data_IF_504291840727
#
_entry.id   IF_504291840727
#
_cell.length_a   1.000
_cell.length_b   1.000
_cell.length_c   1.000
_cell.angle_alpha   90.00
_cell.angle_beta   90.00
_cell.angle_gamma   90.00
#
_symmetry.space_group_name_H-M   'P 1'
#
loop_
_entity.id
_entity.type
_entity.pdbx_description
1 polymer ?
#
# COMPACT_ATOMS: atom_id res chain seq x y z
N UNK A 1 16.67 4.71 -5.06
CA UNK A 1 16.74 3.85 -4.26
C UNK A 1 15.24 3.39 -3.34
N UNK A 2 14.78 2.88 -3.50
CA UNK A 2 13.48 2.44 -3.44
C UNK A 2 12.98 1.50 -1.59
N UNK A 3 12.09 2.40 -1.04
CA UNK A 3 12.17 1.90 0.37
C UNK A 3 10.70 0.80 0.24
N UNK A 4 10.94 -0.14 1.02
CA UNK A 4 9.18 -0.92 0.37
C UNK A 4 8.93 -1.86 2.52
N UNK A 5 7.99 -0.50 2.94
CA UNK A 5 7.32 -1.12 4.09
C UNK A 5 6.37 -1.89 4.11
N UNK A 6 6.74 -3.18 5.13
CA UNK A 6 5.90 -3.79 5.22
C UNK A 6 4.94 -4.25 6.69
N UNK A 7 4.22 -5.03 6.63
CA UNK A 7 3.42 -4.92 7.77
C UNK A 7 2.78 -6.27 8.14
N UNK A 8 3.03 -7.48 8.46
CA UNK A 8 2.34 -8.75 8.07
C UNK A 8 2.16 -9.53 9.51
N UNK A 9 0.63 -9.91 9.77
CA UNK A 9 0.14 -10.55 11.23
C UNK A 9 0.33 -12.31 10.76
N UNK A 10 0.09 -12.50 9.44
CA UNK A 10 -0.25 -14.07 9.04
C UNK A 10 0.81 -14.42 8.08
N UNK A 11 1.60 -13.64 7.40
CA UNK A 11 2.40 -13.71 6.57
C UNK A 11 2.05 -13.21 5.21
N UNK A 12 0.71 -13.12 5.20
CA UNK A 12 0.30 -12.96 3.46
C UNK A 12 0.59 -11.62 2.87
N UNK A 13 1.02 -10.82 3.65
CA UNK A 13 1.50 -9.53 3.52
C UNK A 13 2.75 -9.60 2.87
N UNK A 14 3.70 -10.08 3.48
CA UNK A 14 5.36 -10.43 3.88
C UNK A 14 5.21 -10.98 2.64
N UNK A 15 4.50 -12.16 2.08
CA UNK A 15 4.89 -13.10 1.05
C UNK A 15 4.52 -12.01 -0.69
N UNK A 16 3.97 -10.99 -0.44
CA UNK A 16 3.32 -10.39 -1.39
C UNK A 16 4.58 -9.09 -1.26
N UNK A 17 4.81 -8.94 -0.30
CA UNK A 17 6.04 -7.83 -0.18
C UNK A 17 7.24 -8.36 -1.13
N UNK A 18 7.80 -9.81 -1.01
CA UNK A 18 8.81 -10.51 -1.04
C UNK A 18 8.54 -10.90 -2.68
N UNK A 19 7.40 -11.06 -2.92
CA UNK A 19 7.48 -11.66 -4.68
C UNK A 19 6.81 -10.32 -5.38
N UNK A 20 7.22 -9.12 -4.61
CA UNK A 20 6.92 -7.50 -5.30
C UNK A 20 8.51 -7.50 -5.61
N UNK A 21 9.24 -7.66 -4.42
CA UNK A 21 10.87 -7.52 -4.64
C UNK A 21 11.92 -8.41 -5.94
N UNK A 22 10.86 -9.92 -5.71
CA UNK A 22 11.31 -10.42 -7.40
C UNK A 22 11.42 -9.30 -8.49
N UNK A 23 10.03 -8.85 -8.78
CA UNK A 23 9.01 -8.57 -9.97
C UNK A 23 10.03 -7.13 -10.28
N UNK A 24 10.34 -6.61 -9.42
CA UNK A 24 10.31 -4.96 -9.27
C UNK A 24 11.86 -4.34 -10.30
N UNK A 25 11.68 -4.21 -11.35
CA UNK A 25 13.07 -4.39 -12.42
C UNK A 25 14.13 -2.94 -12.51
N UNK A 26 13.00 -1.45 -11.95
CA UNK A 26 13.96 -0.22 -12.29
C UNK A 26 15.01 0.07 -11.19
N UNK A 27 14.90 -0.58 -9.92
CA UNK A 27 16.04 -0.23 -9.02
C UNK A 27 16.03 -1.49 -8.09
N UNK A 28 17.34 -1.18 -6.99
CA UNK A 28 16.83 -2.06 -6.07
C UNK A 28 15.61 -1.49 -4.94
N UNK A 29 15.78 -2.45 -4.17
CA UNK A 29 14.35 -2.12 -3.18
C UNK A 29 14.76 -2.45 -1.69
N UNK A 30 14.93 -1.79 -0.99
CA UNK A 30 15.43 -1.91 0.48
C UNK A 30 14.11 -2.69 1.22
N UNK A 31 13.62 -3.51 1.96
CA UNK A 31 12.74 -4.11 2.62
C UNK A 31 12.88 -3.89 4.32
N UNK A 32 11.63 -3.49 4.76
CA UNK A 32 11.90 -2.92 6.45
C UNK A 32 10.61 -3.13 6.90
N UNK A 33 10.69 -4.24 7.52
CA UNK A 33 9.69 -4.84 8.35
C UNK A 33 8.83 -3.42 9.22
N UNK A 34 7.67 -3.14 9.49
CA UNK A 34 7.20 -2.44 9.92
C UNK A 34 7.15 -2.25 11.49
N UNK A 35 7.15 -3.59 11.86
CA UNK A 35 7.67 -4.22 13.56
C UNK A 35 9.33 -2.93 13.82
N UNK A 36 10.38 -2.98 13.27
CA UNK A 36 11.26 -2.42 12.96
C UNK A 36 11.50 -0.65 12.55
N UNK A 37 10.43 -0.35 12.00
CA UNK A 37 10.41 0.64 11.04
C UNK A 37 10.93 1.86 12.35
N UNK A 38 11.20 3.26 11.61
CA UNK A 38 11.20 4.38 12.33
C UNK A 38 10.90 5.58 11.65
N UNK A 39 10.69 6.85 12.18
CA UNK A 39 10.14 8.06 11.14
C UNK A 39 11.85 8.43 10.02
N UNK A 40 13.30 7.91 10.94
CA UNK A 40 14.32 8.42 9.92
C UNK A 40 14.24 7.53 8.50
N UNK A 41 13.86 6.10 8.97
CA UNK A 41 13.61 5.17 7.75
C UNK A 41 12.83 5.82 6.96
N UNK A 42 11.98 6.61 6.56
CA UNK A 42 11.06 7.21 5.72
C UNK A 42 11.91 8.21 5.13
N UNK A 43 12.64 9.09 6.06
CA UNK A 43 13.42 10.25 5.67
C UNK A 43 14.27 9.96 4.74
N UNK A 44 14.74 8.47 4.40
CA UNK A 44 15.75 7.89 3.46
C UNK A 44 15.54 7.33 2.15
N UNK A 45 14.06 8.22 1.85
CA UNK A 45 13.97 7.15 0.61
C UNK A 45 12.80 8.64 0.24
N UNK A 46 13.43 8.55 -1.55
CA UNK A 46 12.25 8.92 -2.42
C UNK A 46 11.00 8.76 -2.86
N UNK A 47 11.25 7.32 -3.05
CA UNK A 47 10.01 6.17 -3.62
C UNK A 47 10.14 5.24 -2.58
N UNK A 48 8.86 5.46 -2.33
CA UNK A 48 8.23 4.39 -0.57
C UNK A 48 7.38 3.41 -1.22
N UNK A 49 6.98 2.27 -1.15
CA UNK A 49 6.33 1.23 -1.22
C UNK A 49 5.77 1.10 0.45
N UNK A 50 4.37 0.94 0.45
CA UNK A 50 3.48 0.66 1.77
C UNK A 50 2.94 -0.87 1.53
N UNK A 51 3.22 -1.93 2.20
CA UNK A 51 1.73 -3.20 2.46
C UNK A 51 1.63 -3.64 3.83
N UNK A 52 0.23 -3.64 4.08
CA UNK A 52 -0.35 -3.34 5.06
C UNK A 52 -1.69 -4.26 4.52
N UNK A 53 -2.34 -4.90 5.99
CA UNK A 53 -3.57 -5.85 6.32
C UNK A 53 -4.54 -4.94 6.54
N UNK A 54 -5.69 -4.72 6.38
CA UNK A 54 -6.66 -4.16 7.40
C UNK A 54 -7.96 -5.66 8.26
N UNK A 55 -7.59 -5.35 9.33
CA UNK A 55 -8.37 -6.09 10.31
C UNK A 55 -9.61 -5.76 10.66
N UNK A 56 -10.50 -7.11 11.02
CA UNK A 56 -11.75 -6.45 11.79
C UNK A 56 -12.85 -5.36 11.42
N UNK A 57 -12.70 -4.19 11.92
CA UNK A 57 -13.95 -3.38 11.74
C UNK A 57 -13.17 -2.53 11.08
N UNK A 58 -12.20 -2.69 10.09
CA UNK A 58 -11.32 -1.28 9.33
C UNK A 58 -10.07 -0.95 10.37
N UNK A 59 -9.67 -1.98 11.12
CA UNK A 59 -8.35 -1.74 11.67
C UNK A 59 -6.80 -1.87 11.22
N UNK A 60 -6.30 -1.04 11.28
CA UNK A 60 -4.66 -1.28 10.95
C UNK A 60 -4.19 -2.46 11.19
N UNK A 61 -3.42 -2.82 10.50
CA UNK A 61 -2.57 -4.30 10.94
C UNK A 61 -1.49 -3.61 11.66
N UNK A 62 -1.18 -4.68 12.80
CA UNK A 62 -0.46 -4.42 14.44
C UNK A 62 0.79 -3.06 13.93
N UNK A 63 1.41 -3.62 13.41
CA UNK A 63 2.82 -2.78 13.81
C UNK A 63 2.64 -1.37 13.25
N UNK A 64 1.59 -1.46 12.39
CA UNK A 64 1.15 0.34 11.52
C UNK A 64 0.19 1.27 12.62
N UNK A 65 -0.27 0.24 13.22
CA UNK A 65 -1.38 0.62 14.60
C UNK A 65 -0.81 1.25 15.59
N UNK A 66 0.28 0.48 16.03
CA UNK A 66 1.67 0.85 16.71
C UNK A 66 2.55 2.16 16.91
N UNK A 67 2.30 2.43 15.34
CA UNK A 67 3.54 3.38 15.24
C UNK A 67 2.61 4.98 14.17
N UNK A 68 1.27 4.29 14.40
CA UNK A 68 0.40 5.45 13.35
C UNK A 68 0.41 6.79 13.96
N UNK A 69 0.62 7.34 15.61
CA UNK A 69 1.13 8.30 16.07
C UNK A 69 2.57 9.27 15.31
N UNK A 70 3.19 8.30 15.51
CA UNK A 70 4.69 8.40 14.97
C UNK A 70 4.37 8.70 13.34
N UNK A 71 3.76 7.84 12.57
CA UNK A 71 3.47 8.11 11.06
C UNK A 71 2.76 9.34 10.58
N UNK A 72 2.28 9.91 11.42
CA UNK A 72 1.77 11.34 11.65
C UNK A 72 2.23 12.02 11.38
N UNK A 73 3.48 12.53 11.89
CA UNK A 73 4.64 13.32 11.92
C UNK A 73 5.31 13.42 10.75
N UNK A 74 5.75 12.33 9.88
CA UNK A 74 6.13 12.23 8.52
C UNK A 74 6.38 13.21 7.56
N UNK A 75 7.32 13.93 7.23
CA UNK A 75 6.95 15.08 6.43
C UNK A 75 7.06 14.15 4.83
N UNK A 76 6.20 14.16 4.23
CA UNK A 76 6.33 13.34 2.54
C UNK A 76 6.26 14.12 1.79
N UNK A 77 6.86 15.61 1.81
CA UNK A 77 7.21 16.37 0.91
C UNK A 77 8.14 16.22 0.21
N UNK A 78 7.96 15.90 -1.26
CA UNK A 78 8.94 15.31 -2.97
C UNK A 78 9.29 13.95 -2.78
N UNK A 79 7.86 13.30 -2.13
CA UNK A 79 7.97 11.73 -2.02
C UNK A 79 6.91 11.08 -2.91
N UNK A 80 7.38 10.08 -3.16
CA UNK A 80 6.39 8.95 -4.25
C UNK A 80 6.15 7.57 -3.39
N UNK A 81 4.77 7.82 -3.25
CA UNK A 81 4.42 6.76 -2.29
C UNK A 81 3.11 6.02 -2.89
N UNK A 82 3.54 4.28 -2.97
CA UNK A 82 2.59 3.78 -3.44
C UNK A 82 2.41 2.76 -2.27
N UNK A 83 0.78 1.95 -2.48
CA UNK A 83 0.05 1.35 -1.43
C UNK A 83 -0.51 0.39 -2.40
N UNK A 84 -0.14 -1.25 -1.21
CA UNK A 84 -0.34 -2.13 -1.38
C UNK A 84 -1.42 -2.53 -0.43
N UNK A 85 -2.33 -3.45 -0.26
CA UNK A 85 -3.47 -3.52 0.97
C UNK A 85 -4.06 -5.20 0.98
N UNK A 86 -4.15 -5.56 2.16
CA UNK A 86 -4.97 -7.17 1.75
C UNK A 86 -6.19 -6.87 2.65
N UNK A 87 -7.51 -7.07 2.37
CA UNK A 87 -8.84 -7.14 3.02
C UNK A 87 -9.32 -8.64 2.39
N UNK A 88 -10.90 -8.47 3.24
CA UNK A 88 -11.73 -9.46 2.73
C UNK A 88 -13.21 -8.64 2.35
N UNK A 89 -13.31 -8.85 1.06
CA UNK A 89 -14.40 -7.95 0.56
C UNK A 89 -15.71 -8.28 0.84
N UNK A 90 -15.49 -9.83 1.11
CA UNK A 90 -16.94 -10.27 1.81
C UNK A 90 -17.15 -10.36 3.03
N UNK A 91 -16.46 -10.87 3.72
CA UNK A 91 -16.03 -10.85 5.53
C UNK A 91 -15.85 -9.57 5.81
N UNK A 92 -15.49 -8.72 5.67
CA UNK A 92 -15.45 -7.16 6.23
C UNK A 92 -15.62 -6.21 5.18
N UNK A 93 -16.94 -6.44 4.31
CA UNK A 93 -17.25 -5.41 3.02
C UNK A 93 -17.45 -3.86 3.16
N UNK A 94 -17.73 -3.68 4.50
CA UNK A 94 -17.88 -2.23 4.92
C UNK A 94 -16.80 -1.62 5.39
N UNK A 95 -15.68 -2.65 5.28
CA UNK A 95 -14.47 -1.71 5.84
C UNK A 95 -13.13 -2.38 4.98
N UNK A 96 -13.47 -2.92 4.01
CA UNK A 96 -12.50 -3.13 2.82
C UNK A 96 -11.49 -2.78 3.07
N UNK A 97 -10.24 -2.59 3.01
CA UNK A 97 -8.64 -2.19 2.55
C UNK A 97 -8.64 -1.14 3.05
N UNK A 98 -9.64 -0.37 4.30
CA UNK A 98 -9.50 0.30 5.41
C UNK A 98 -8.39 0.91 5.36
N UNK A 99 -7.33 0.46 5.87
CA UNK A 99 -5.76 0.55 5.86
C UNK A 99 -5.30 1.65 4.96
N UNK A 100 -5.65 1.17 3.61
CA UNK A 100 -5.10 2.04 2.56
C UNK A 100 -5.65 3.63 2.62
N UNK A 101 -6.57 3.83 3.04
CA UNK A 101 -7.33 5.45 3.11
C UNK A 101 -6.65 5.94 4.57
N UNK A 102 -6.16 5.10 5.23
CA UNK A 102 -5.86 5.93 6.81
C UNK A 102 -4.60 6.24 6.87
N UNK A 103 -3.90 5.69 5.92
CA UNK A 103 -2.44 6.22 5.98
C UNK A 103 -2.47 7.23 4.77
N UNK A 104 -3.25 7.29 3.27
CA UNK A 104 -3.08 7.62 2.32
C UNK A 104 -3.42 9.33 2.91
N UNK A 105 -4.29 9.55 3.42
CA UNK A 105 -5.24 10.60 3.81
C UNK A 105 -3.72 11.38 4.97
N UNK A 106 -3.18 10.38 5.34
CA UNK A 106 -1.63 10.76 5.94
C UNK A 106 -0.84 11.64 5.19
N UNK A 107 -0.75 10.71 4.05
CA UNK A 107 0.59 10.62 3.05
C UNK A 107 -0.07 12.40 2.76
N UNK A 108 -1.04 12.17 2.09
CA UNK A 108 -1.31 13.55 0.87
C UNK A 108 -1.54 14.79 2.10
N UNK A 109 -2.15 14.51 3.18
CA UNK A 109 -2.46 15.91 4.03
C UNK A 109 -1.14 16.11 4.64
N UNK A 110 0.37 15.09 4.80
CA UNK A 110 2.09 16.12 4.89
C UNK A 110 2.63 15.79 3.67
N UNK A 111 2.49 15.86 2.17
CA UNK A 111 3.11 16.55 1.16
C UNK A 111 3.36 15.72 0.51
N UNK A 112 2.87 14.62 0.62
CA UNK A 112 3.41 12.89 -0.05
C UNK A 112 2.29 12.77 -1.64
N UNK A 113 3.37 12.56 -2.84
CA UNK A 113 2.26 12.18 -3.81
C UNK A 113 2.17 10.58 -4.37
N UNK A 114 0.77 10.20 -4.18
CA UNK A 114 0.41 8.79 -4.14
C UNK A 114 0.67 8.23 -5.65
N UNK A 115 0.98 7.69 -6.10
CA UNK A 115 1.00 6.47 -7.49
C UNK A 115 0.25 5.46 -6.84
N UNK A 116 0.28 4.07 -8.02
CA UNK A 116 -0.13 3.03 -8.23
C UNK A 116 -1.99 3.08 -7.73
N UNK A 117 -2.73 3.73 -7.86
CA UNK A 117 -4.39 3.96 -7.55
C UNK A 117 -4.86 3.24 -8.52
N UNK A 118 -5.53 2.03 -7.84
CA UNK A 118 -6.29 0.97 -8.28
C UNK A 118 -7.75 1.07 -8.46
N UNK A 119 -7.99 0.56 -9.71
CA UNK A 119 -9.49 0.71 -10.65
C UNK A 119 -10.08 -0.49 -9.25
N UNK A 120 -11.23 -0.20 -8.86
CA UNK A 120 -12.21 -0.81 -8.07
C UNK A 120 -12.82 -2.05 -8.92
N UNK A 121 -12.83 -1.80 -10.34
CA UNK A 121 -13.34 -2.60 -11.02
C UNK A 121 -13.09 -4.42 -10.69
N UNK A 122 -13.97 -4.94 -10.68
CA UNK A 122 -13.96 -6.45 -10.47
C UNK A 122 -14.25 -6.50 -9.10
N UNK A 123 -14.13 -5.56 -8.02
CA UNK A 123 -14.39 -5.82 -6.84
C UNK A 123 -15.84 -5.62 -6.39
N UNK A 124 -16.03 -6.18 -5.19
CA UNK A 124 -17.13 -6.63 -4.63
C UNK A 124 -17.28 -6.45 -2.85
N UNK A 125 -17.49 -5.20 -2.92
CA UNK A 125 -17.85 -4.74 -1.59
C UNK A 125 -18.62 -3.30 -0.64
N UNK A 126 -19.12 -3.30 0.23
CA UNK A 126 -20.26 -2.33 0.90
C UNK A 126 -19.71 -1.05 0.92
N UNK A 127 -18.71 -0.80 1.39
CA UNK A 127 -17.66 0.75 1.98
C UNK A 127 -16.46 0.09 1.77
N UNK A 128 -15.61 1.55 1.70
CA UNK A 128 -14.28 1.07 2.01
C UNK A 128 -13.43 2.50 2.16
N UNK A 129 -13.04 2.91 3.26
CA UNK A 129 -12.19 4.31 3.51
C UNK A 129 -10.49 3.83 2.44
N UNK A 130 -10.36 2.75 1.70
CA UNK A 130 -9.38 2.74 0.89
C UNK A 130 -9.26 3.55 -0.23
N UNK A 131 -10.77 3.99 -0.81
CA UNK A 131 -11.08 5.01 -1.68
C UNK A 131 -10.77 6.09 -1.57
N UNK A 132 -9.77 6.49 -2.68
CA UNK A 132 -9.59 7.78 -2.93
C UNK A 132 -10.98 8.51 -3.50
N UNK A 133 -11.12 7.78 -4.80
CA UNK A 133 -12.88 8.49 -5.32
C UNK A 133 -13.67 7.43 -5.79
N UNK A 134 -14.49 7.50 -6.17
CA UNK A 134 -15.42 6.52 -6.35
C UNK A 134 -14.83 5.44 -7.44
N UNK A 135 -14.05 6.10 -8.22
CA UNK A 135 -13.68 4.83 -9.14
C UNK A 135 -12.12 3.82 -8.71
N UNK A 136 -11.48 4.66 -7.89
CA UNK A 136 -10.28 4.20 -7.46
C UNK A 136 -10.15 3.79 -6.00
N UNK A 137 -9.07 3.08 -6.03
CA UNK A 137 -8.61 2.51 -4.53
C UNK A 137 -7.00 3.75 -4.31
N UNK A 138 -6.83 3.83 -3.22
CA UNK A 138 -5.38 4.93 -2.72
C UNK A 138 -4.28 3.87 -3.23
N UNK A 139 -4.38 2.42 -3.25
CA UNK A 139 -3.46 1.74 -3.49
C UNK A 139 -3.85 0.03 -4.32
N UNK A 140 -3.21 -0.90 -4.25
CA UNK A 140 -3.65 -2.03 -4.94
C UNK A 140 -4.36 -3.00 -3.43
N UNK A 141 -5.91 -3.01 -4.25
CA UNK A 141 -6.11 -3.95 -3.20
C UNK A 141 -6.18 -5.61 -3.64
N UNK A 142 -6.02 -6.39 -2.77
CA UNK A 142 -5.62 -8.19 -2.73
C UNK A 142 -6.85 -8.61 -1.45
N UNK A 143 -6.98 -9.67 -2.30
CA UNK A 143 -8.08 -10.49 -1.23
C UNK A 143 -7.56 -12.24 -1.47
N UNK A 144 -6.94 -12.65 -0.47
CA UNK A 144 -6.70 -13.87 -0.60
C UNK A 144 -7.96 -14.74 -0.07
N UNK A 145 -8.65 -14.22 0.87
CA UNK A 145 -10.13 -15.05 0.55
C UNK A 145 -11.11 -14.96 0.36
N UNK A 146 -11.28 -14.34 -0.76
CA UNK A 146 -12.20 -14.65 -1.74
C UNK A 146 -11.79 -14.23 -2.95
N UNK A 147 -10.39 -13.60 -3.79
CA UNK A 147 -9.98 -13.56 -5.48
C UNK A 147 -9.09 -14.30 -4.65
N UNK A 148 -8.21 -15.38 -4.31
CA UNK A 148 -6.98 -15.68 -3.85
C UNK A 148 -6.29 -15.41 -5.75
N UNK A 149 -7.11 -16.05 -6.56
CA UNK A 149 -6.33 -16.65 -8.01
C UNK A 149 -5.77 -15.16 -8.55
N UNK A 150 -6.87 -13.77 -8.07
CA UNK A 150 -6.84 -12.50 -9.39
C UNK A 150 -5.03 -12.02 -8.20
N UNK A 151 -5.03 -12.36 -7.40
CA UNK A 151 -3.59 -11.25 -6.58
C UNK A 151 -2.01 -11.27 -7.23
N UNK A 152 -2.11 -12.08 -7.97
CA UNK A 152 -0.08 -12.56 -8.99
C UNK A 152 -0.82 -11.61 -10.02
N UNK A 153 -1.65 -11.78 -11.30
CA UNK A 153 -2.19 -10.90 -12.15
C UNK A 153 -2.37 -9.42 -11.77
N UNK A 154 -2.98 -9.29 -10.21
CA UNK A 154 -3.33 -7.72 -10.38
C UNK A 154 -2.03 -6.99 -9.70
N UNK A 155 -1.09 -7.71 -9.21
CA UNK A 155 0.13 -7.10 -8.57
C UNK A 155 0.71 -7.12 -10.00
N UNK A 156 1.42 -7.92 -10.71
CA UNK A 156 2.20 -7.90 -11.86
C UNK A 156 1.57 -6.95 -12.53
N UNK A 157 0.47 -6.36 -12.74
CA UNK A 157 -0.15 -5.64 -13.48
C UNK A 157 -0.27 -4.06 -13.02
N UNK A 158 -0.07 -4.06 -11.39
CA UNK A 158 0.12 -2.66 -10.66
C UNK A 158 1.34 -2.59 -10.79
N UNK A 159 2.81 -3.28 -10.52
CA UNK A 159 3.70 -3.02 -10.42
C UNK A 159 4.11 -2.17 -11.94
N UNK A 160 3.74 -2.91 -13.62
CA UNK A 160 3.61 -2.71 -14.75
C UNK A 160 2.98 -0.87 -14.37
N UNK A 161 2.15 -0.83 -13.82
CA UNK A 161 1.37 1.13 -13.81
C UNK A 161 2.47 2.27 -13.35
N UNK A 162 2.53 1.40 -11.87
CA UNK A 162 3.61 1.85 -11.19
C UNK A 162 5.02 2.50 -11.74
N UNK A 163 5.14 1.37 -11.70
CA UNK A 163 6.94 2.12 -13.07
C UNK A 163 6.44 2.82 -14.23
N UNK A 164 5.40 2.53 -14.66
CA UNK A 164 5.15 3.43 -16.08
C UNK A 164 4.98 4.55 -15.58
N UNK A 165 4.05 4.89 -14.39
CA UNK A 165 3.85 6.53 -13.52
C UNK A 165 5.26 6.93 -12.79
N UNK A 166 6.20 5.97 -12.41
CA UNK A 166 7.42 6.62 -11.78
C UNK A 166 8.63 7.21 -13.02
N UNK A 167 8.46 6.32 -14.24
CA UNK A 167 9.39 7.15 -15.71
C UNK A 167 8.49 8.44 -15.94
N UNK A 168 7.24 8.41 -15.86
CA UNK A 168 6.41 9.85 -16.57
C UNK A 168 6.94 10.99 -15.55
N UNK A 169 6.87 10.57 -14.09
CA UNK A 169 7.70 11.88 -13.18
C UNK A 169 9.21 11.95 -13.28
N UNK A 170 9.82 11.45 -13.43
CA UNK A 170 10.91 11.47 -14.05
C UNK A 170 11.18 11.94 -15.70
N UNK A 171 10.30 12.26 -16.57
CA UNK A 171 10.87 12.64 -17.74
C UNK A 171 9.76 14.22 -18.14
N UNK A 172 8.75 14.55 -16.94
CA UNK A 172 8.43 15.59 -16.91
C UNK A 172 9.15 16.45 -15.95
#
# INVERSE_FOLDING_TARGET
EVGLFFGSDTGNTEGIAHHLKELWKISEIEMIEACNMTTADYDRFDIIIIGLSTWYDGDLQSDFEDFYEEFKTIDFSGKVVAMFGLGDQTGYAEYFVDGLGILGEVIVANGGHIIGMWSTEGYEFDESKGLYNEDYFYGLALDFENQYDMNEPRLEAWLTQVEQEIEEMVEA
#
